data_IF_269540922279
#
_entry.id   IF_269540922279
#
_cell.length_a   1.000
_cell.length_b   1.000
_cell.length_c   1.000
_cell.angle_alpha   90.00
_cell.angle_beta   90.00
_cell.angle_gamma   90.00
#
_symmetry.space_group_name_H-M   'P 1'
#
loop_
_entity.id
_entity.type
_entity.pdbx_description
1 polymer ?
#
# COMPACT_ATOMS: atom_id res chain seq x y z
N UNK A 1 36.60 -52.35 26.78
CA UNK A 1 37.04 -51.51 25.54
C UNK A 1 38.17 -50.90 26.18
N UNK A 2 39.06 -50.74 25.51
CA UNK A 2 40.33 -49.84 25.38
C UNK A 2 40.34 -48.86 25.35
N UNK A 3 41.11 -48.11 26.01
CA UNK A 3 41.12 -46.36 25.66
C UNK A 3 41.06 -45.90 24.33
N UNK A 4 41.83 -46.47 23.53
CA UNK A 4 41.66 -46.14 22.21
C UNK A 4 40.47 -45.73 21.36
N UNK A 5 39.32 -47.01 21.96
CA UNK A 5 38.56 -46.81 21.37
C UNK A 5 37.37 -46.16 21.35
N UNK A 6 37.19 -46.03 23.38
CA UNK A 6 36.78 -44.63 23.75
C UNK A 6 36.90 -43.56 23.28
N UNK A 7 38.45 -43.34 22.57
CA UNK A 7 38.78 -41.80 22.51
C UNK A 7 38.19 -41.76 20.71
N UNK A 8 37.98 -42.64 19.93
CA UNK A 8 37.40 -42.63 18.69
C UNK A 8 35.64 -42.43 18.55
N UNK A 9 35.11 -43.42 19.70
CA UNK A 9 33.82 -42.75 20.20
C UNK A 9 33.43 -41.17 20.13
N UNK A 10 34.57 -41.00 20.89
CA UNK A 10 34.19 -39.62 21.48
C UNK A 10 34.72 -38.20 20.46
N UNK A 11 35.65 -38.63 19.89
CA UNK A 11 35.92 -38.03 18.76
C UNK A 11 34.82 -37.70 17.45
N UNK A 12 34.61 -39.02 16.92
CA UNK A 12 33.27 -39.35 16.24
C UNK A 12 31.41 -38.59 16.61
N UNK A 13 31.69 -38.36 17.44
CA UNK A 13 30.25 -37.81 19.12
C UNK A 13 30.60 -36.37 18.42
N UNK A 14 31.91 -35.66 18.73
CA UNK A 14 32.23 -34.49 18.62
C UNK A 14 32.06 -34.20 17.03
N UNK A 15 32.45 -34.79 16.10
CA UNK A 15 32.26 -34.59 14.50
C UNK A 15 30.97 -34.20 14.22
N UNK A 16 30.08 -34.82 14.84
CA UNK A 16 28.36 -35.10 14.52
C UNK A 16 27.77 -34.15 15.45
N UNK A 17 28.60 -33.41 16.54
CA UNK A 17 27.54 -32.60 17.02
C UNK A 17 28.23 -30.85 16.37
N UNK A 18 29.16 -31.30 15.92
CA UNK A 18 29.69 -30.22 15.51
C UNK A 18 28.76 -29.75 13.94
N UNK A 19 28.80 -30.86 12.96
CA UNK A 19 28.22 -31.11 11.79
C UNK A 19 26.51 -30.95 11.86
N UNK A 20 25.90 -31.16 13.13
CA UNK A 20 24.86 -30.86 13.29
C UNK A 20 24.44 -29.23 13.82
N UNK A 21 25.11 -28.68 14.35
CA UNK A 21 25.12 -26.97 15.12
C UNK A 21 25.41 -26.67 13.82
N UNK A 22 26.49 -26.54 12.49
CA UNK A 22 26.26 -26.18 11.77
C UNK A 22 24.89 -26.09 10.53
N UNK A 23 24.36 -27.25 10.52
CA UNK A 23 23.15 -27.20 10.01
C UNK A 23 22.37 -26.82 10.14
N UNK A 24 21.55 -26.87 11.48
CA UNK A 24 21.22 -25.92 12.41
C UNK A 24 21.35 -24.72 12.64
N UNK A 25 22.48 -24.11 12.17
CA UNK A 25 22.95 -22.17 12.52
C UNK A 25 22.80 -22.25 10.39
N UNK A 26 23.10 -22.85 9.59
CA UNK A 26 22.72 -22.76 8.47
C UNK A 26 20.93 -22.80 8.00
N UNK A 27 20.18 -23.52 8.65
CA UNK A 27 18.81 -23.65 8.29
C UNK A 27 18.24 -22.41 9.06
N UNK A 28 18.67 -21.86 10.38
CA UNK A 28 18.24 -20.54 11.07
C UNK A 28 18.59 -19.49 10.36
N UNK A 29 19.53 -19.54 9.35
CA UNK A 29 20.28 -18.08 8.27
C UNK A 29 19.24 -18.14 7.05
N UNK A 30 19.19 -19.52 6.96
CA UNK A 30 18.03 -19.23 5.40
C UNK A 30 16.66 -19.11 5.64
N UNK A 31 16.33 -19.39 7.10
CA UNK A 31 14.80 -19.03 7.53
C UNK A 31 14.80 -17.76 7.90
N UNK A 32 15.69 -16.73 8.67
CA UNK A 32 16.00 -15.74 8.48
C UNK A 32 16.03 -14.59 7.41
N UNK A 33 16.99 -15.06 6.23
CA UNK A 33 16.69 -14.10 5.39
C UNK A 33 15.26 -14.54 3.93
N UNK A 34 14.54 -15.85 4.14
CA UNK A 34 13.46 -15.90 3.83
C UNK A 34 11.88 -15.48 4.25
N UNK A 35 12.41 -14.79 5.54
CA UNK A 35 11.19 -13.88 6.69
C UNK A 35 11.63 -12.80 6.03
N UNK A 36 12.98 -12.27 6.21
CA UNK A 36 13.51 -10.78 5.57
C UNK A 36 12.72 -10.17 4.13
N UNK A 37 12.95 -11.42 3.36
CA UNK A 37 12.51 -11.28 1.87
C UNK A 37 10.80 -11.19 1.92
N UNK A 38 10.12 -12.03 2.51
CA UNK A 38 9.12 -12.21 2.26
C UNK A 38 8.22 -10.52 3.19
N UNK A 39 9.34 -10.16 4.26
CA UNK A 39 8.46 -8.84 4.79
C UNK A 39 9.20 -7.19 3.93
N UNK A 40 10.35 -7.30 3.47
CA UNK A 40 10.58 -6.97 2.24
C UNK A 40 9.61 -6.43 0.84
N UNK A 41 9.37 -7.25 0.36
CA UNK A 41 7.87 -8.10 -0.64
C UNK A 41 6.52 -7.49 -0.01
N UNK A 42 6.19 -7.56 1.23
CA UNK A 42 4.94 -7.11 1.58
C UNK A 42 4.86 -5.43 1.83
N UNK A 43 6.25 -5.01 2.15
CA UNK A 43 6.69 -3.54 2.18
C UNK A 43 6.16 -3.19 0.83
N UNK A 44 6.92 -3.82 -0.16
CA UNK A 44 6.49 -2.66 -1.27
C UNK A 44 5.47 -3.14 -2.04
N UNK A 45 4.37 -4.29 -1.54
CA UNK A 45 2.92 -4.10 -1.74
C UNK A 45 2.25 -3.12 -1.28
N UNK A 46 2.67 -2.85 0.24
CA UNK A 46 1.81 -1.82 0.94
C UNK A 46 2.19 -0.70 0.09
N UNK A 47 3.48 -0.40 0.02
CA UNK A 47 3.89 0.99 -0.99
C UNK A 47 3.22 1.11 -2.46
N UNK A 48 3.21 0.13 -2.76
CA UNK A 48 2.71 0.42 -4.07
C UNK A 48 0.94 0.68 -4.27
N UNK A 49 0.33 -0.52 -3.17
CA UNK A 49 -1.08 -0.06 -2.82
C UNK A 49 -1.28 1.34 -2.72
N UNK A 50 -0.81 1.77 -1.26
CA UNK A 50 -0.69 3.37 -1.40
C UNK A 50 -0.69 4.22 -2.51
N UNK A 51 0.37 4.31 -2.90
CA UNK A 51 0.64 4.82 -4.27
C UNK A 51 -0.36 4.82 -5.22
N UNK A 52 -1.51 3.40 -5.29
CA UNK A 52 -2.18 3.48 -6.33
C UNK A 52 -3.32 4.01 -6.00
N UNK A 53 -3.98 4.00 -4.28
CA UNK A 53 -4.56 4.88 -3.50
C UNK A 53 -4.67 6.36 -4.02
N UNK A 54 -3.64 6.57 -3.42
CA UNK A 54 -3.45 8.27 -3.67
C UNK A 54 -3.74 8.87 -5.36
N UNK A 55 -3.44 7.68 -6.15
CA UNK A 55 -3.85 8.33 -7.41
C UNK A 55 -5.10 8.56 -8.03
N UNK A 56 -6.00 6.99 -7.60
CA UNK A 56 -7.22 7.45 -7.46
C UNK A 56 -8.34 8.53 -6.64
N UNK A 57 -7.73 8.48 -5.52
CA UNK A 57 -8.05 9.61 -4.77
C UNK A 57 -7.74 11.28 -5.57
N UNK A 58 -6.57 11.56 -6.13
CA UNK A 58 -6.21 12.76 -6.94
C UNK A 58 -6.90 12.47 -8.30
N UNK A 59 -7.56 11.43 -9.01
CA UNK A 59 -8.09 11.73 -10.04
C UNK A 59 -9.59 11.67 -9.58
N UNK A 60 -10.19 11.32 -8.52
CA UNK A 60 -11.26 11.44 -8.33
C UNK A 60 -11.47 13.04 -7.70
N UNK A 61 -10.61 13.32 -7.40
CA UNK A 61 -10.74 15.57 -6.90
C UNK A 61 -10.67 16.07 -8.19
N UNK A 62 -10.01 15.58 -9.54
CA UNK A 62 -10.19 16.20 -10.68
C UNK A 62 -10.96 15.59 -11.57
N UNK A 63 -11.58 14.76 -11.28
CA UNK A 63 -12.72 14.24 -11.95
C UNK A 63 -14.06 15.36 -11.43
N UNK A 64 -14.25 15.43 -10.57
CA UNK A 64 -15.73 16.07 -9.95
C UNK A 64 -15.04 18.12 -9.89
N UNK A 65 -13.88 17.98 -9.95
CA UNK A 65 -13.59 19.49 -10.30
C UNK A 65 -13.92 19.91 -11.61
N UNK A 66 -13.70 19.30 -12.57
CA UNK A 66 -13.81 19.64 -13.75
C UNK A 66 -15.22 19.16 -13.96
N UNK A 67 -16.63 18.56 -13.37
CA UNK A 67 -17.91 18.59 -13.48
C UNK A 67 -18.55 19.42 -12.66
N UNK A 68 -17.72 20.07 -11.80
CA UNK A 68 -18.10 21.25 -10.70
C UNK A 68 -18.19 22.90 -11.23
N UNK A 69 -16.97 22.74 -12.66
CA UNK A 69 -16.53 23.77 -13.13
C UNK A 69 -16.14 24.68 -12.87
N UNK A 70 -14.64 23.97 -11.43
CA UNK A 70 -14.35 24.13 -10.79
C UNK A 70 -12.47 24.27 -12.00
N UNK A 71 -11.42 24.93 -11.22
CA UNK A 71 -10.28 24.56 -11.79
C UNK A 71 -9.73 22.95 -11.75
N UNK A 72 -9.14 22.46 -12.58
CA UNK A 72 -8.95 21.01 -12.87
C UNK A 72 -7.46 21.03 -12.25
N UNK A 73 -7.35 21.25 -11.43
CA UNK A 73 -5.91 21.41 -10.36
C UNK A 73 -5.68 20.64 -9.45
N UNK A 74 -4.98 20.09 -8.41
CA UNK A 74 -5.05 19.89 -7.18
C UNK A 74 -4.65 21.16 -6.63
N UNK A 75 -4.99 21.50 -5.22
CA UNK A 75 -4.91 22.58 -4.65
C UNK A 75 -3.34 22.44 -4.21
N UNK A 76 -2.60 23.91 -3.87
CA UNK A 76 -0.83 23.47 -3.33
C UNK A 76 -1.00 23.14 -2.49
N UNK A 77 -1.81 22.79 -1.12
CA UNK A 77 -1.82 22.07 -0.34
C UNK A 77 -1.93 20.93 -0.42
N UNK A 78 -2.64 19.77 -1.10
CA UNK A 78 -3.18 19.18 -1.07
C UNK A 78 -2.43 17.75 -0.60
N UNK A 79 -0.95 17.82 -1.06
CA UNK A 79 -0.13 16.83 -0.29
C UNK A 79 -0.16 16.42 1.04
N UNK A 80 -0.16 17.59 1.71
CA UNK A 80 0.02 18.48 3.30
C UNK A 80 -1.40 17.78 3.92
N UNK A 81 -2.38 17.68 3.45
CA UNK A 81 -4.21 17.46 3.93
C UNK A 81 -4.02 15.69 4.45
N UNK A 82 -4.58 15.53 5.22
CA UNK A 82 -4.64 14.54 5.82
C UNK A 82 -5.74 13.57 4.68
N UNK A 83 -5.99 12.08 4.87
CA UNK A 83 -7.15 12.02 4.03
C UNK A 83 -8.68 11.86 4.15
N UNK A 84 -8.98 12.06 5.42
CA UNK A 84 -10.48 12.64 5.81
C UNK A 84 -10.32 13.84 5.31
N UNK A 85 -9.77 15.18 5.37
CA UNK A 85 -9.46 16.24 4.88
C UNK A 85 -9.72 16.33 2.87
N UNK A 86 -8.63 15.30 2.35
CA UNK A 86 -9.19 14.70 1.12
C UNK A 86 -10.55 14.53 0.67
N UNK A 87 -11.05 13.48 1.40
CA UNK A 87 -12.37 13.10 1.05
C UNK A 87 -13.05 14.34 1.19
N UNK A 88 -13.57 14.73 2.52
CA UNK A 88 -14.15 16.13 2.74
C UNK A 88 -13.95 17.23 1.60
N UNK A 89 -12.81 17.41 1.05
CA UNK A 89 -12.87 18.09 -0.30
C UNK A 89 -13.62 17.47 -1.69
N UNK A 90 -13.14 16.37 -1.92
CA UNK A 90 -14.10 15.64 -2.60
C UNK A 90 -15.31 15.80 -2.49
N UNK A 91 -15.77 15.46 -1.74
CA UNK A 91 -17.47 15.45 -0.98
C UNK A 91 -18.48 16.93 -1.51
N UNK A 92 -17.43 17.75 -1.27
CA UNK A 92 -17.66 19.38 -1.44
C UNK A 92 -17.72 19.32 -2.69
N UNK A 93 -17.24 19.16 -3.88
CA UNK A 93 -17.04 19.48 -4.92
C UNK A 93 -18.06 18.34 -5.48
N UNK A 94 -18.18 16.88 -4.94
CA UNK A 94 -18.97 15.98 -5.99
C UNK A 94 -20.97 16.53 -5.40
N UNK A 95 -20.82 17.68 -4.11
CA UNK A 95 -22.69 18.03 -3.71
C UNK A 95 -22.70 19.22 -5.11
N UNK A 96 -21.41 19.79 -5.17
CA UNK A 96 -21.60 20.92 -6.56
C UNK A 96 -21.93 20.31 -7.86
N UNK A 97 -21.03 19.63 -8.06
CA UNK A 97 -21.30 18.80 -9.50
C UNK A 97 -22.81 18.09 -9.66
N UNK A 98 -23.28 17.23 -8.16
CA UNK A 98 -25.03 17.05 -8.75
C UNK A 98 -25.58 17.96 -8.69
N UNK A 99 -25.28 19.06 -7.73
CA UNK A 99 -25.86 19.99 -8.04
C UNK A 99 -26.15 20.95 -8.91
N UNK A 100 -25.15 21.26 -9.90
CA UNK A 100 -24.72 21.36 -11.75
C UNK A 100 -25.98 20.61 -12.37
N UNK A 101 -26.04 19.05 -12.16
CA UNK A 101 -26.15 17.77 -13.14
C UNK A 101 -28.03 17.91 -12.65
N UNK A 102 -28.39 17.78 -11.70
CA UNK A 102 -29.38 17.98 -11.51
C UNK A 102 -30.28 19.47 -12.17
N UNK A 103 -29.77 20.66 -12.22
CA UNK A 103 -30.18 21.64 -13.00
C UNK A 103 -30.07 21.68 -14.25
N UNK A 104 -29.48 21.15 -14.89
CA UNK A 104 -29.05 20.68 -15.96
C UNK A 104 -29.95 19.73 -16.66
N UNK A 105 -31.00 18.79 -15.56
CA UNK A 105 -31.65 17.69 -15.93
C UNK A 105 -32.79 18.31 -15.92
N UNK A 106 -33.03 19.18 -14.78
CA UNK A 106 -34.24 19.96 -14.45
C UNK A 106 -34.43 21.31 -15.77
N UNK A 107 -33.12 21.47 -16.52
CA UNK A 107 -33.83 22.05 -17.44
C UNK A 107 -33.55 21.56 -18.76
N UNK A 108 -33.67 20.80 -19.48
CA UNK A 108 -33.49 20.29 -20.18
C UNK A 108 -34.76 18.97 -19.79
N UNK A 109 -35.77 19.05 -18.94
CA UNK A 109 -36.73 18.08 -18.87
C UNK A 109 -37.92 19.21 -18.98
N UNK A 110 -37.91 20.35 -18.63
CA UNK A 110 -38.76 21.67 -18.41
C UNK A 110 -38.50 22.72 -19.34
N UNK A 111 -37.39 22.50 -20.28
CA UNK A 111 -37.17 23.59 -21.86
C UNK A 111 -36.90 25.31 -21.15
N UNK A 112 -36.36 24.70 -19.46
CA UNK A 112 -35.65 26.16 -19.01
C UNK A 112 -34.41 25.82 -19.81
N UNK A 113 -33.83 27.49 -19.95
CA UNK A 113 -32.04 27.93 -19.87
C UNK A 113 -31.31 28.03 -18.57
N UNK A 114 -30.46 27.13 -18.36
CA UNK A 114 -29.31 27.35 -17.31
C UNK A 114 -28.51 28.70 -17.09
N UNK A 115 -28.83 29.65 -16.38
CA UNK A 115 -27.38 30.08 -16.73
C UNK A 115 -26.75 29.78 -15.78
N UNK A 116 -25.71 29.96 -16.76
CA UNK A 116 -24.55 29.75 -15.94
C UNK A 116 -24.36 31.07 -14.47
#
# INVERSE_FOLDING_TARGET
MTPAIIAHYLVAIAVIAVFLTIALIREALLREAADRRSDEEFDRMRAAARAAARRRTDALYLDFARRAGAAVELPEDWDRLADCQKASRIGDLEKVAKRIERRAAFAARYGCEVKA
#
